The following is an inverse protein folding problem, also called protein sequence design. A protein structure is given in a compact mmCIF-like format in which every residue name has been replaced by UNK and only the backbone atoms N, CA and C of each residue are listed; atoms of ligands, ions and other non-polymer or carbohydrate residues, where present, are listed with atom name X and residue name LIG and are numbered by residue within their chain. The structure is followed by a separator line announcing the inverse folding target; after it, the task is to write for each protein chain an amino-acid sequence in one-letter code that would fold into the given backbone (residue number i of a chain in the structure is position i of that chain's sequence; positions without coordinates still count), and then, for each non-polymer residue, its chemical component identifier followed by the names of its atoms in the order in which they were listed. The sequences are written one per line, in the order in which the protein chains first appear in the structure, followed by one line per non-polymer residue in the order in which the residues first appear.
data_IF_452960410916
#
_entry.id   IF_452960410916
#
_cell.length_a   1.000
_cell.length_b   1.000
_cell.length_c   1.000
_cell.angle_alpha   90.00
_cell.angle_beta   90.00
_cell.angle_gamma   90.00
#
_symmetry.space_group_name_H-M   'P 1'
#
loop_
_entity.id
_entity.type
_entity.pdbx_description
1 polymer ?
#
# COMPACT_ATOMS: atom_id res chain seq x y z
N UNK A 1 31.22 8.29 -20.49
CA UNK A 1 30.36 7.11 -20.02
C UNK A 1 29.40 7.69 -19.18
N UNK A 2 28.20 7.93 -19.05
CA UNK A 2 27.46 8.46 -18.44
C UNK A 2 26.66 7.57 -17.65
N UNK A 3 26.74 7.19 -16.20
CA UNK A 3 25.77 6.20 -15.64
C UNK A 3 24.39 6.77 -15.82
N UNK A 4 23.49 5.58 -16.00
CA UNK A 4 22.49 5.36 -16.72
C UNK A 4 21.31 5.74 -15.28
N UNK A 5 20.98 7.57 -15.15
CA UNK A 5 20.48 7.47 -14.20
C UNK A 5 19.05 6.58 -13.95
N UNK A 6 18.78 5.98 -12.40
CA UNK A 6 17.95 5.35 -12.01
C UNK A 6 16.35 5.74 -12.37
N UNK A 7 16.18 4.88 -13.23
CA UNK A 7 14.47 4.70 -14.01
C UNK A 7 14.00 4.43 -13.32
N UNK A 8 12.16 5.29 -12.68
CA UNK A 8 11.33 4.95 -11.99
C UNK A 8 11.14 3.84 -11.95
N UNK A 9 11.03 3.04 -10.65
CA UNK A 9 10.58 1.66 -11.02
C UNK A 9 9.11 1.69 -11.61
N UNK A 10 8.78 0.66 -11.77
CA UNK A 10 7.51 0.24 -12.26
C UNK A 10 6.82 -0.12 -10.64
N UNK A 11 5.21 1.12 -10.80
CA UNK A 11 4.12 0.59 -9.89
C UNK A 11 3.53 -1.11 -9.91
N UNK A 12 3.01 -1.36 -8.92
CA UNK A 12 2.11 -2.49 -9.33
C UNK A 12 1.62 -2.36 -9.88
N UNK A 13 0.15 -1.31 -10.02
CA UNK A 13 -0.72 -0.48 -11.55
C UNK A 13 -0.06 -1.23 -12.43
N UNK A 14 1.42 -0.55 -12.99
CA UNK A 14 2.16 -0.34 -14.18
C UNK A 14 2.03 -2.06 -14.64
N UNK A 15 3.21 -2.95 -13.89
CA UNK A 15 3.07 -4.24 -13.55
C UNK A 15 1.75 -5.27 -14.26
N UNK A 16 1.04 -4.70 -13.31
CA UNK A 16 -0.63 -5.11 -13.68
C UNK A 16 -1.23 -5.05 -14.77
N UNK A 17 -0.72 -3.85 -15.85
CA UNK A 17 -1.22 -3.73 -17.04
C UNK A 17 -0.06 -3.80 -17.93
N UNK A 18 1.21 -4.11 -17.97
CA UNK A 18 2.34 -4.90 -18.64
C UNK A 18 1.37 -6.12 -18.89
N UNK A 19 1.05 -7.29 -17.65
CA UNK A 19 1.02 -8.17 -17.53
C UNK A 19 -0.39 -8.87 -18.41
N UNK A 20 -1.57 -7.63 -17.81
CA UNK A 20 -2.54 -7.95 -18.73
C UNK A 20 -2.40 -7.78 -20.08
N UNK A 21 -1.61 -6.68 -20.80
CA UNK A 21 -0.97 -6.67 -22.02
C UNK A 21 0.12 -8.02 -23.04
N UNK A 22 0.92 -8.52 -21.85
CA UNK A 22 1.32 -9.78 -22.32
C UNK A 22 -0.06 -10.75 -22.37
N UNK A 23 -0.76 -11.11 -21.53
CA UNK A 23 -1.99 -12.07 -22.25
C UNK A 23 -2.83 -11.65 -22.98
N UNK A 24 -3.16 -10.44 -22.94
CA UNK A 24 -3.79 -10.05 -24.67
C UNK A 24 -3.65 -10.33 -25.52
N UNK A 25 -1.51 -9.91 -25.92
CA UNK A 25 -1.16 -10.64 -26.89
C UNK A 25 0.10 -11.63 -26.57
N UNK A 26 -0.38 -12.41 -26.57
CA UNK A 26 1.11 -13.65 -25.84
C UNK A 26 2.01 -14.51 -27.01
N UNK A 27 1.62 -13.66 -28.20
CA UNK A 27 2.68 -14.10 -29.08
C UNK A 27 3.90 -12.38 -29.68
N UNK A 28 3.24 -11.55 -28.26
CA UNK A 28 4.08 -10.23 -28.14
C UNK A 28 5.76 -10.91 -28.02
N UNK A 29 6.80 -10.03 -28.47
CA UNK A 29 8.16 -10.40 -28.03
C UNK A 29 8.71 -9.14 -26.77
N UNK A 30 9.40 -10.54 -25.88
CA UNK A 30 9.89 -9.39 -25.01
C UNK A 30 10.18 -7.65 -24.76
N UNK A 31 11.05 -7.44 -26.16
CA UNK A 31 11.56 -6.63 -26.90
C UNK A 31 10.32 -5.15 -26.97
N UNK A 32 9.23 -6.04 -27.56
CA UNK A 32 8.05 -5.38 -28.33
C UNK A 32 7.27 -4.86 -26.64
N UNK A 33 7.19 -5.94 -25.83
CA UNK A 33 6.91 -5.12 -24.47
C UNK A 33 7.73 -4.17 -23.73
N UNK A 34 8.91 -4.54 -23.83
CA UNK A 34 9.91 -2.84 -23.33
C UNK A 34 9.57 -1.94 -24.18
N UNK A 35 9.29 -2.11 -25.33
CA UNK A 35 9.10 -0.59 -26.31
C UNK A 35 7.72 0.16 -25.66
N UNK A 36 7.30 -1.06 -25.32
CA UNK A 36 5.50 -0.27 -25.38
C UNK A 36 5.40 0.37 -23.54
N UNK A 37 6.18 -0.02 -22.73
CA UNK A 37 6.41 0.64 -21.59
C UNK A 37 7.23 1.37 -21.42
N UNK A 38 7.75 1.72 -22.22
CA UNK A 38 9.15 3.23 -22.36
C UNK A 38 8.15 3.81 -23.21
N UNK A 39 7.30 4.03 -24.47
CA UNK A 39 5.97 4.54 -24.94
C UNK A 39 4.78 4.93 -23.53
N UNK A 40 4.45 4.02 -23.14
CA UNK A 40 3.34 4.41 -22.19
C UNK A 40 3.38 5.14 -20.87
N UNK A 41 4.80 4.69 -20.01
CA UNK A 41 4.96 4.94 -19.06
C UNK A 41 6.53 5.95 -18.91
N UNK A 42 6.62 6.11 -19.80
CA UNK A 42 7.91 6.58 -20.26
C UNK A 42 9.37 6.66 -18.93
N UNK A 43 9.24 4.71 -18.93
CA UNK A 43 10.44 4.24 -17.81
C UNK A 43 10.69 3.15 -19.27
N UNK A 44 12.09 2.92 -18.46
CA UNK A 44 12.77 1.87 -19.07
C UNK A 44 12.98 0.65 -18.15
N UNK A 45 12.61 -0.41 -18.52
CA UNK A 45 12.97 -1.85 -18.11
C UNK A 45 13.48 -3.30 -18.74
N UNK A 46 14.57 -4.19 -18.01
CA UNK A 46 15.29 -4.84 -18.53
C UNK A 46 14.32 -6.00 -19.20
N UNK A 47 14.62 -7.02 -20.36
CA UNK A 47 14.09 -8.12 -20.11
C UNK A 47 13.86 -8.97 -19.24
N UNK A 48 14.61 -9.25 -18.31
CA UNK A 48 15.00 -10.13 -16.96
C UNK A 48 13.65 -9.81 -15.85
N UNK A 49 12.94 -8.17 -16.56
CA UNK A 49 11.99 -7.42 -15.66
C UNK A 49 11.09 -8.06 -16.44
N UNK A 50 10.15 -7.62 -17.78
CA UNK A 50 9.56 -8.21 -18.57
C UNK A 50 8.93 -9.71 -17.93
N UNK A 51 9.94 -10.27 -18.49
CA UNK A 51 9.91 -12.29 -17.98
C UNK A 51 9.57 -12.26 -16.35
N UNK A 52 9.76 -11.56 -15.89
CA UNK A 52 9.70 -11.49 -13.94
C UNK A 52 7.77 -11.36 -14.33
N UNK A 53 7.61 -10.48 -15.13
CA UNK A 53 6.46 -9.81 -14.88
C UNK A 53 5.29 -10.99 -15.54
N UNK A 54 5.84 -11.53 -16.78
CA UNK A 54 4.67 -12.71 -17.42
C UNK A 54 5.03 -13.31 -16.26
N UNK A 55 5.97 -14.37 -15.72
CA UNK A 55 6.00 -15.35 -14.74
C UNK A 55 5.34 -15.35 -13.77
N UNK A 56 4.20 -14.17 -13.45
CA UNK A 56 3.41 -13.96 -12.59
C UNK A 56 1.70 -13.51 -12.42
N UNK A 57 1.02 -14.07 -12.00
CA UNK A 57 -0.35 -14.08 -12.33
C UNK A 57 -0.81 -13.09 -12.04
N UNK A 58 -1.71 -12.16 -12.79
CA UNK A 58 -2.26 -10.77 -12.62
C UNK A 58 -2.59 -10.23 -10.73
N UNK A 59 -3.07 -11.47 -10.28
CA UNK A 59 -3.78 -11.14 -8.81
C UNK A 59 -2.48 -10.56 -8.25
N UNK A 60 -0.82 -11.05 -8.48
CA UNK A 60 0.04 -10.82 -7.71
C UNK A 60 0.43 -9.26 -7.71
N UNK A 61 -0.11 -8.80 -9.15
CA UNK A 61 0.12 -7.43 -8.91
C UNK A 61 -1.17 -6.44 -8.18
N UNK A 62 -2.36 -7.03 -7.75
CA UNK A 62 -3.53 -6.18 -7.32
C UNK A 62 -2.94 -5.75 -5.86
N UNK A 63 -2.78 -4.44 -5.56
CA UNK A 63 -2.92 -4.13 -4.34
C UNK A 63 -3.68 -2.97 -3.96
N UNK A 64 -3.94 -2.74 -2.52
CA UNK A 64 -4.67 -1.52 -2.65
C UNK A 64 -3.77 -0.42 -2.49
N UNK A 65 -2.90 -0.56 -2.37
CA UNK A 65 -1.64 0.47 -2.78
C UNK A 65 -0.71 0.10 -4.18
N UNK A 66 -1.72 0.00 -5.04
CA UNK A 66 -1.02 0.26 -6.54
C UNK A 66 -0.06 1.07 -6.65
N UNK A 67 -0.12 2.23 -6.14
CA UNK A 67 0.91 2.94 -6.14
C UNK A 67 2.44 2.74 -6.00
N UNK A 68 2.46 1.64 -5.18
CA UNK A 68 3.84 1.27 -4.35
C UNK A 68 4.63 0.41 -5.69
N UNK A 69 6.17 0.38 -5.46
CA UNK A 69 6.27 -0.29 -6.87
C UNK A 69 6.67 -1.63 -6.49
N UNK A 70 6.45 -2.00 -4.73
CA UNK A 70 6.02 -3.67 -4.47
C UNK A 70 5.57 -3.75 -3.41
N UNK A 71 5.39 -4.93 -3.23
CA UNK A 71 4.35 -5.89 -2.01
C UNK A 71 5.44 -5.97 -0.93
N UNK A 72 5.04 -5.28 0.34
CA UNK A 72 5.62 -5.71 1.36
C UNK A 72 4.98 -6.99 2.59
N UNK A 73 5.52 -7.73 2.43
CA UNK A 73 5.07 -8.24 3.38
C UNK A 73 4.77 -7.56 5.12
N UNK A 74 3.84 -8.00 5.38
CA UNK A 74 3.43 -7.59 7.04
C UNK A 74 4.46 -8.93 7.71
N UNK A 75 4.27 -8.66 8.92
CA UNK A 75 5.15 -9.22 9.87
C UNK A 75 3.86 -9.74 10.66
N UNK A 76 2.57 -9.65 10.62
CA UNK A 76 1.55 -9.64 11.26
C UNK A 76 0.35 -10.03 10.24
N UNK A 77 0.65 -10.80 9.70
CA UNK A 77 -0.51 -10.85 8.69
C UNK A 77 -2.14 -11.17 8.84
N UNK A 78 -2.28 -11.60 9.91
CA UNK A 78 -3.61 -11.90 10.85
C UNK A 78 -3.99 -10.69 10.94
N UNK A 79 -2.99 -10.44 12.06
CA UNK A 79 -3.56 -8.99 12.82
C UNK A 79 -4.00 -8.04 11.65
N UNK A 80 -3.13 -7.71 10.59
CA UNK A 80 -3.51 -7.01 9.35
C UNK A 80 -4.84 -7.27 8.87
N UNK A 81 -5.45 -8.43 8.36
CA UNK A 81 -6.42 -8.84 7.77
C UNK A 81 -7.92 -8.68 9.00
N UNK A 82 -7.38 -9.10 9.97
CA UNK A 82 -8.55 -8.96 10.53
C UNK A 82 -9.10 -7.30 11.42
N UNK A 83 -7.85 -6.66 10.64
CA UNK A 83 -8.31 -5.27 11.04
C UNK A 83 -8.99 -4.46 10.01
N UNK A 84 -8.24 -5.18 8.87
CA UNK A 84 -9.40 -4.62 7.66
C UNK A 84 -10.67 -5.07 7.68
N UNK A 85 -10.99 -6.65 7.93
CA UNK A 85 -12.05 -6.76 7.71
C UNK A 85 -12.87 -6.19 9.09
N UNK A 86 -12.31 -5.89 10.19
CA UNK A 86 -13.02 -4.26 11.20
C UNK A 86 -13.31 -3.36 10.31
N UNK A 87 -12.46 -2.99 9.71
CA UNK A 87 -12.84 -1.35 9.20
C UNK A 87 -13.80 -1.20 7.82
N UNK A 88 -13.85 -2.61 7.44
CA UNK A 88 -14.93 -2.66 6.30
C UNK A 88 -16.29 -2.75 6.71
N UNK A 89 -16.21 -3.74 7.81
CA UNK A 89 -17.33 -4.31 8.02
C UNK A 89 -18.32 -2.47 8.94
N UNK A 90 -17.53 -2.00 9.28
CA UNK A 90 -18.10 -0.68 9.88
C UNK A 90 -17.95 0.74 8.85
N UNK A 91 -17.41 0.43 7.84
CA UNK A 91 -17.16 1.65 6.99
C UNK A 91 -18.39 2.32 6.32
N UNK A 92 -19.24 1.08 6.14
CA UNK A 92 -20.49 1.34 5.47
C UNK A 92 -21.54 2.22 6.62
N UNK A 93 -21.51 2.06 8.00
CA UNK A 93 -22.19 2.56 9.00
C UNK A 93 -21.94 4.11 9.39
N UNK A 94 -20.51 3.98 9.43
CA UNK A 94 -19.78 5.28 10.66
C UNK A 94 -18.47 5.61 10.06
N UNK A 95 -18.16 6.68 9.93
CA UNK A 95 -16.75 7.00 9.99
C UNK A 95 -15.99 6.80 11.44
N UNK A 96 -14.84 5.78 10.63
CA UNK A 96 -13.97 5.20 11.71
C UNK A 96 -13.21 6.47 12.17
N UNK A 97 -12.71 6.40 13.89
CA UNK A 97 -11.45 7.11 14.10
C UNK A 97 -10.07 6.37 14.25
N UNK A 98 -9.21 7.31 14.09
CA UNK A 98 -7.77 6.54 14.57
C UNK A 98 -7.70 6.02 16.00
N UNK A 99 -8.22 6.55 16.89
CA UNK A 99 -8.11 6.12 17.85
C UNK A 99 -8.67 4.65 17.85
N UNK A 100 -10.20 4.54 17.46
CA UNK A 100 -11.06 3.05 17.13
C UNK A 100 -10.10 2.01 16.78
N UNK A 101 -9.31 2.87 15.81
CA UNK A 101 -8.51 1.81 14.85
C UNK A 101 -7.53 0.80 15.97
N UNK A 102 -7.16 1.69 16.72
CA UNK A 102 -5.98 1.82 17.55
C UNK A 102 -6.23 0.60 18.80
N UNK A 103 -7.48 0.81 19.30
CA UNK A 103 -8.14 0.19 20.12
C UNK A 103 -8.32 -1.01 19.58
N UNK A 104 -9.00 -1.17 18.70
CA UNK A 104 -9.46 -2.35 17.86
C UNK A 104 -8.39 -3.49 17.59
N UNK A 105 -7.15 -2.69 17.09
CA UNK A 105 -5.94 -3.51 16.59
C UNK A 105 -4.87 -3.56 18.08
N UNK A 106 -5.44 -3.09 19.16
CA UNK A 106 -4.85 -3.50 20.42
C UNK A 106 -5.39 -4.75 20.82
N UNK A 107 -6.84 -4.88 20.87
CA UNK A 107 -7.49 -6.55 21.13
C UNK A 107 -6.95 -7.30 20.09
N UNK A 108 -7.04 -7.26 19.08
CA UNK A 108 -6.98 -8.20 18.29
C UNK A 108 -5.66 -8.73 18.65
N UNK A 109 -4.08 -7.98 19.21
CA UNK A 109 -2.80 -7.84 18.97
C UNK A 109 -3.24 -9.03 20.24
N UNK A 110 -3.76 -9.04 21.54
CA UNK A 110 -3.71 -9.67 22.82
C UNK A 110 -4.08 -10.72 22.19
N UNK A 111 -5.91 -10.77 21.44
CA UNK A 111 -6.45 -12.05 21.56
C UNK A 111 -4.79 -12.88 20.37
N UNK A 112 -3.74 -12.60 19.29
CA UNK A 112 -3.16 -13.13 18.55
C UNK A 112 -1.94 -13.07 20.00
N UNK A 113 -2.02 -12.67 21.34
CA UNK A 113 -0.53 -13.27 21.91
C UNK A 113 0.41 -12.38 21.42
N UNK A 114 0.44 -11.21 20.62
CA UNK A 114 1.94 -10.71 20.51
C UNK A 114 1.95 -9.37 21.05
N UNK A 115 3.27 -9.86 21.62
CA UNK A 115 3.90 -8.38 22.55
C UNK A 115 4.16 -7.08 22.32
N UNK A 116 4.52 -6.23 23.00
CA UNK A 116 4.91 -4.98 22.58
C UNK A 116 6.14 -4.93 21.72
N UNK A 117 6.70 -5.48 22.38
CA UNK A 117 8.28 -5.60 21.56
C UNK A 117 7.79 -6.07 20.23
N UNK A 118 7.34 -7.36 20.06
CA UNK A 118 6.94 -8.01 18.73
C UNK A 118 6.04 -7.18 17.64
N UNK A 119 5.38 -5.76 18.00
CA UNK A 119 4.58 -4.94 17.67
C UNK A 119 4.22 -3.73 18.38
N UNK A 120 5.09 -2.55 17.86
CA UNK A 120 4.32 -1.27 18.25
C UNK A 120 3.08 -0.62 17.70
N UNK A 121 2.09 -0.57 18.28
CA UNK A 121 0.81 0.65 17.91
C UNK A 121 0.88 1.75 17.73
N UNK A 122 1.95 2.04 17.07
CA UNK A 122 1.92 3.65 17.22
C UNK A 122 1.61 4.47 15.93
N UNK A 123 0.76 6.08 15.64
CA UNK A 123 0.38 6.30 14.96
C UNK A 123 1.22 6.27 13.40
N UNK A 124 2.55 5.84 13.61
CA UNK A 124 3.02 5.73 12.38
C UNK A 124 3.13 4.12 11.94
N UNK A 125 3.15 3.48 12.69
CA UNK A 125 2.10 2.11 12.33
C UNK A 125 0.81 2.37 11.71
N UNK A 126 -0.03 2.65 12.03
CA UNK A 126 -1.36 2.86 11.57
C UNK A 126 -1.26 3.93 10.28
N UNK A 127 -0.68 4.84 10.42
CA UNK A 127 -0.61 5.64 9.18
C UNK A 127 0.21 4.37 7.58
N UNK A 128 0.62 3.63 8.12
CA UNK A 128 1.70 2.61 7.00
C UNK A 128 0.16 1.56 6.83
N UNK A 129 -0.50 0.96 7.97
CA UNK A 129 -1.23 0.13 8.07
C UNK A 129 -2.56 0.92 6.98
N UNK A 130 -3.04 2.02 6.77
CA UNK A 130 -3.61 2.41 6.29
C UNK A 130 -3.91 2.53 5.07
N UNK A 131 -2.37 3.09 4.47
CA UNK A 131 -1.68 3.34 2.90
C UNK A 131 -1.42 2.15 2.54
N UNK A 132 -1.45 1.17 3.25
CA UNK A 132 -1.42 -0.69 2.93
C UNK A 132 -2.21 -1.21 2.18
N UNK A 133 -3.18 -0.71 2.83
CA UNK A 133 -4.68 -1.00 2.61
C UNK A 133 -5.85 0.03 2.37
N UNK A 134 -5.39 0.77 1.19
CA UNK A 134 -6.20 1.86 0.94
C UNK A 134 -6.97 2.61 1.24
N UNK A 135 -6.67 2.84 2.93
CA UNK A 135 -7.88 3.19 3.47
C UNK A 135 -7.48 5.10 3.92
N UNK A 136 -8.23 5.93 3.19
CA UNK A 136 -8.49 7.26 3.52
C UNK A 136 -8.40 7.54 4.68
N UNK A 137 -7.55 8.44 5.09
CA UNK A 137 -7.57 9.35 6.36
C UNK A 137 -8.33 10.52 6.01
N UNK A 138 -10.05 10.24 6.68
CA UNK A 138 -10.77 11.90 6.34
C UNK A 138 -10.25 11.92 7.86
N UNK A 139 -9.07 12.75 7.38
CA UNK A 139 -8.96 13.97 8.92
C UNK A 139 -10.00 14.84 8.93
N UNK A 140 -11.05 14.44 9.45
CA UNK A 140 -12.22 15.18 9.92
C UNK A 140 -11.37 16.19 10.76
N UNK A 141 -11.14 17.25 10.97
CA UNK A 141 -10.13 17.95 11.83
C UNK A 141 -11.38 19.07 12.36
N UNK A 142 -11.43 18.23 13.52
CA UNK A 142 -12.73 18.65 14.65
C UNK A 142 -11.60 19.62 15.30
N UNK A 143 -12.02 21.01 15.67
CA UNK A 143 -11.11 21.76 16.09
C UNK A 143 -10.60 21.56 17.69
N UNK A 144 -9.36 21.21 18.74
CA UNK A 144 -9.64 21.13 19.48
C UNK A 144 -7.85 22.00 20.07
N UNK A 145 -8.13 23.56 19.88
CA UNK A 145 -7.32 24.47 20.21
C UNK A 145 -8.07 24.97 21.82
N UNK A 146 -7.33 24.29 22.31
CA UNK A 146 -8.37 24.36 24.21
C UNK A 146 -6.51 24.58 24.95
N UNK A 147 -6.88 26.07 25.16
CA UNK A 147 -5.98 26.67 26.67
C UNK A 147 -4.25 27.12 26.19
N UNK A 148 -4.01 27.99 26.56
CA UNK A 148 -4.11 28.59 27.94
C UNK A 148 -4.38 29.86 28.26
N UNK A 149 -5.00 30.92 29.13
CA UNK A 149 -4.71 32.26 29.40
C UNK A 149 -3.43 32.65 29.91
N UNK A 150 -3.25 33.95 29.70
CA UNK A 150 -2.61 34.59 30.89
C UNK A 150 -3.31 36.35 31.10
N UNK A 151 -3.61 36.17 32.04
CA UNK A 151 -4.13 37.71 32.36
C UNK A 151 -2.84 39.12 32.99
N UNK A 152 -2.90 40.05 32.09
CA UNK A 152 -1.74 40.85 32.56
C UNK A 152 -2.50 42.39 32.20
N UNK A 153 -2.59 42.72 33.98
CA UNK A 153 -2.87 43.87 34.49
C UNK A 153 -1.89 45.28 34.42
#
# INVERSE_FOLDING_TARGET
MSSPAQSPSLTLEEKLQVRLKAQRAPRMKDGELQLWVLSTFKKSVSTSTIRRIRNKPPAYFCSANSSATRRRKVKFPELEKQLVDFFHRNEEDSVISDDILLLKAGDIKKDLKISDEQLRLSNGWLAKFKKRNGISSHRLHGEADSSTAVEIR
#
